data_IF_458786564728
#
_entry.id   IF_458786564728
#
_cell.length_a   1.000
_cell.length_b   1.000
_cell.length_c   1.000
_cell.angle_alpha   90.00
_cell.angle_beta   90.00
_cell.angle_gamma   90.00
#
_symmetry.space_group_name_H-M   'P 1'
#
loop_
_entity.id
_entity.type
_entity.pdbx_description
1 polymer ?
#
# COMPACT_ATOMS: atom_id res chain seq x y z
N UNK A 1 -17.30 32.56 -43.18
CA UNK A 1 -17.03 31.10 -41.72
C UNK A 1 -15.70 30.47 -41.94
N UNK A 2 -14.73 30.91 -41.34
CA UNK A 2 -13.34 29.50 -40.99
C UNK A 2 -13.48 28.65 -40.66
N UNK A 3 -13.61 27.27 -40.81
CA UNK A 3 -13.72 26.19 -40.34
C UNK A 3 -13.09 25.83 -38.99
N UNK A 4 -11.95 26.86 -38.78
CA UNK A 4 -11.15 26.23 -37.82
C UNK A 4 -11.67 26.85 -36.00
N UNK A 5 -12.76 27.59 -35.93
CA UNK A 5 -13.13 28.35 -35.26
C UNK A 5 -14.66 27.41 -34.11
N UNK A 6 -14.54 26.21 -34.80
CA UNK A 6 -16.27 25.95 -34.35
C UNK A 6 -16.08 24.72 -32.83
N UNK A 7 -16.51 25.69 -31.80
CA UNK A 7 -16.60 24.54 -30.53
C UNK A 7 -17.20 23.45 -31.14
N UNK A 8 -16.42 22.07 -30.80
CA UNK A 8 -17.44 20.63 -30.31
C UNK A 8 -16.92 20.26 -29.41
N UNK A 9 -17.97 19.45 -29.31
CA UNK A 9 -18.16 18.46 -27.70
C UNK A 9 -18.02 16.99 -28.38
N UNK A 10 -17.31 16.31 -27.90
CA UNK A 10 -17.16 15.05 -28.17
C UNK A 10 -16.75 14.12 -26.59
N UNK A 11 -17.06 12.85 -26.73
CA UNK A 11 -17.07 12.03 -25.47
C UNK A 11 -15.96 10.81 -26.30
N UNK A 12 -15.18 10.78 -25.50
CA UNK A 12 -14.33 9.45 -25.44
C UNK A 12 -13.90 8.92 -24.07
N UNK A 13 -14.53 6.92 -24.40
CA UNK A 13 -14.61 6.46 -23.48
C UNK A 13 -12.82 5.49 -23.50
N UNK A 14 -12.41 5.43 -21.97
CA UNK A 14 -10.81 5.36 -21.42
C UNK A 14 -10.89 3.68 -21.07
N UNK A 15 -10.30 2.50 -21.43
CA UNK A 15 -10.03 1.61 -21.09
C UNK A 15 -8.97 0.77 -19.94
N UNK A 16 -7.86 1.49 -20.29
CA UNK A 16 -6.57 1.32 -19.52
C UNK A 16 -6.28 2.85 -18.55
N UNK A 17 -6.76 3.47 -19.04
CA UNK A 17 -5.71 4.87 -18.42
C UNK A 17 -7.01 5.50 -17.36
N UNK A 18 -6.60 5.83 -16.05
CA UNK A 18 -7.61 6.74 -15.16
C UNK A 18 -8.12 8.07 -15.50
N UNK A 19 -9.44 8.44 -16.10
CA UNK A 19 -9.85 9.68 -16.63
C UNK A 19 -9.54 10.67 -16.12
N UNK A 20 -9.18 11.29 -14.72
CA UNK A 20 -8.60 11.96 -14.05
C UNK A 20 -6.64 12.26 -14.15
N UNK A 21 -6.13 11.07 -14.38
CA UNK A 21 -5.01 11.46 -15.12
C UNK A 21 -4.97 11.78 -16.67
N UNK A 22 -5.36 11.36 -17.38
CA UNK A 22 -5.90 11.36 -18.80
C UNK A 22 -6.07 13.04 -18.90
N UNK A 23 -7.40 13.39 -17.88
CA UNK A 23 -7.63 15.18 -17.86
C UNK A 23 -6.76 15.87 -17.67
N UNK A 24 -5.62 15.55 -16.75
CA UNK A 24 -4.48 16.18 -15.85
C UNK A 24 -3.16 16.07 -17.20
N UNK A 25 -3.44 15.40 -18.22
CA UNK A 25 -2.26 15.56 -19.33
C UNK A 25 -3.06 16.46 -20.52
N UNK A 26 -4.28 16.17 -20.35
CA UNK A 26 -4.69 17.31 -21.46
C UNK A 26 -5.21 18.68 -21.31
N UNK A 27 -5.06 19.04 -19.66
CA UNK A 27 -4.85 19.87 -19.46
C UNK A 27 -3.49 20.73 -19.37
N UNK A 28 -2.12 19.75 -18.75
CA UNK A 28 -1.37 20.61 -19.17
C UNK A 28 -0.71 20.26 -20.58
N UNK A 29 -0.95 19.94 -21.26
CA UNK A 29 -0.57 19.74 -22.71
C UNK A 29 -1.70 21.19 -23.73
N UNK A 30 -2.32 22.00 -22.58
CA UNK A 30 -3.82 22.79 -23.34
C UNK A 30 -4.49 22.24 -24.29
N UNK A 31 -4.66 22.00 -24.67
CA UNK A 31 -5.01 20.77 -25.58
C UNK A 31 -7.08 21.00 -25.68
N UNK A 32 -7.95 20.51 -24.68
CA UNK A 32 -8.67 21.31 -24.13
C UNK A 32 -9.31 22.34 -23.60
N UNK A 33 -10.64 23.35 -24.18
CA UNK A 33 -10.91 24.27 -23.18
C UNK A 33 -12.07 23.89 -22.17
N UNK A 34 -12.68 22.88 -22.18
CA UNK A 34 -13.24 22.24 -20.54
C UNK A 34 -13.01 20.63 -21.28
N UNK A 35 -13.59 20.30 -20.02
CA UNK A 35 -12.91 18.85 -20.20
C UNK A 35 -13.72 18.37 -18.40
N UNK A 36 -14.56 16.99 -19.10
CA UNK A 36 -15.84 16.56 -18.02
C UNK A 36 -15.36 15.29 -17.49
N UNK A 37 -14.89 14.95 -16.69
CA UNK A 37 -15.05 13.28 -16.31
C UNK A 37 -15.93 12.72 -15.64
N UNK A 38 -16.18 11.42 -15.44
CA UNK A 38 -17.22 10.12 -15.59
C UNK A 38 -16.55 9.48 -15.17
N UNK A 39 -15.69 9.12 -13.87
CA UNK A 39 -14.79 8.25 -13.06
C UNK A 39 -15.62 6.82 -13.62
N UNK A 40 -16.89 6.50 -12.76
CA UNK A 40 -17.71 5.53 -13.10
C UNK A 40 -17.76 4.71 -14.29
N UNK A 41 -17.97 5.52 -15.54
CA UNK A 41 -17.99 5.07 -16.61
C UNK A 41 -16.43 5.19 -17.26
N UNK A 42 -15.23 5.54 -16.91
CA UNK A 42 -14.31 5.69 -17.53
C UNK A 42 -14.31 6.54 -18.56
N UNK A 43 -15.03 7.31 -18.33
CA UNK A 43 -15.70 8.15 -20.17
C UNK A 43 -15.27 10.02 -19.40
N UNK A 44 -14.45 10.45 -20.38
CA UNK A 44 -13.87 11.93 -21.03
C UNK A 44 -15.19 12.55 -21.84
N UNK A 45 -15.70 13.86 -21.63
CA UNK A 45 -16.32 14.53 -22.43
C UNK A 45 -15.52 16.05 -22.28
N UNK A 46 -14.73 15.90 -23.59
CA UNK A 46 -14.13 17.14 -23.88
C UNK A 46 -14.38 17.88 -24.79
N UNK A 47 -15.03 19.44 -24.69
CA UNK A 47 -15.68 20.76 -25.15
C UNK A 47 -14.09 21.38 -25.77
N UNK A 48 -13.91 21.91 -27.27
CA UNK A 48 -12.86 22.27 -27.37
C UNK A 48 -13.28 22.43 -29.06
N UNK A 49 -11.96 23.46 -29.51
CA UNK A 49 -12.02 23.43 -30.80
C UNK A 49 -11.61 22.06 -31.82
N UNK A 50 -12.44 22.40 -33.28
CA UNK A 50 -12.66 21.17 -34.09
C UNK A 50 -11.00 20.66 -34.57
N UNK A 51 -10.28 21.96 -35.12
CA UNK A 51 -9.28 21.04 -35.39
C UNK A 51 -8.20 20.73 -34.43
N UNK A 52 -8.35 20.69 -33.44
CA UNK A 52 -7.58 20.03 -32.00
C UNK A 52 -8.25 18.59 -31.53
N UNK A 53 -9.64 18.32 -32.06
CA UNK A 53 -9.97 17.23 -32.15
C UNK A 53 -9.49 16.19 -32.43
N UNK A 54 -8.77 16.08 -33.53
CA UNK A 54 -8.40 15.02 -34.30
C UNK A 54 -7.12 14.26 -33.47
N UNK A 55 -6.34 15.31 -32.36
CA UNK A 55 -5.05 15.53 -32.29
C UNK A 55 -5.39 15.12 -30.78
N UNK A 56 -6.37 15.23 -29.52
CA UNK A 56 -6.78 15.16 -29.15
C UNK A 56 -7.32 13.50 -28.74
N UNK A 57 -8.08 12.97 -30.01
CA UNK A 57 -8.15 11.53 -30.12
C UNK A 57 -6.96 10.61 -30.41
N UNK A 58 -6.03 11.01 -30.96
CA UNK A 58 -4.56 10.42 -31.52
C UNK A 58 -3.99 10.08 -30.46
N UNK A 59 -4.05 11.32 -29.40
CA UNK A 59 -3.28 11.29 -27.89
C UNK A 59 -3.80 10.77 -27.54
N UNK A 60 -5.52 10.60 -26.69
CA UNK A 60 -6.19 9.51 -25.86
C UNK A 60 -5.76 8.04 -26.45
N UNK A 61 -5.53 7.85 -27.06
CA UNK A 61 -5.27 6.28 -28.26
C UNK A 61 -3.52 6.11 -27.66
N UNK A 62 -2.92 7.02 -27.95
CA UNK A 62 -2.08 6.51 -27.58
C UNK A 62 -1.40 6.06 -26.07
N UNK A 63 -2.13 6.83 -24.60
CA UNK A 63 -2.02 7.23 -23.85
C UNK A 63 -2.75 5.83 -23.70
N UNK A 64 -4.00 5.66 -23.80
CA UNK A 64 -4.76 4.34 -23.37
C UNK A 64 -4.34 3.19 -23.30
N UNK A 65 -3.32 2.46 -23.01
CA UNK A 65 -2.65 1.32 -23.45
C UNK A 65 -2.61 0.43 -22.60
N UNK A 66 -3.04 -0.78 -22.18
CA UNK A 66 -3.26 -1.42 -21.38
C UNK A 66 -1.64 -1.58 -20.74
N UNK A 67 -1.56 -0.84 -19.15
CA UNK A 67 -0.92 -1.04 -18.12
C UNK A 67 -0.63 -2.56 -17.91
N UNK A 68 0.57 -2.72 -17.16
CA UNK A 68 1.23 -4.08 -16.63
C UNK A 68 0.01 -4.35 -15.89
N UNK A 69 -0.52 -5.82 -16.00
CA UNK A 69 -1.20 -6.21 -15.26
C UNK A 69 -0.74 -6.68 -13.74
N UNK A 70 -1.35 -6.62 -12.32
CA UNK A 70 -1.39 -6.82 -11.04
C UNK A 70 -1.02 -8.31 -11.31
N UNK A 71 -0.01 -9.33 -10.82
CA UNK A 71 0.31 -10.53 -10.45
C UNK A 71 0.20 -10.28 -8.77
N UNK A 72 -0.64 -11.90 -8.96
CA UNK A 72 -0.62 -12.49 -7.29
C UNK A 72 0.36 -13.39 -7.22
N UNK A 73 1.02 -13.32 -6.27
CA UNK A 73 1.95 -13.96 -5.31
C UNK A 73 1.92 -14.00 -4.17
N UNK A 74 2.58 -15.50 -3.78
CA UNK A 74 2.97 -16.27 -2.23
C UNK A 74 4.11 -16.67 -2.33
N UNK A 75 4.68 -16.12 -0.74
CA UNK A 75 5.94 -16.99 -0.17
C UNK A 75 5.86 -17.46 1.21
N UNK A 76 6.10 -18.63 1.25
CA UNK A 76 6.26 -19.75 2.59
C UNK A 76 7.39 -19.30 3.20
N UNK A 77 7.21 -18.75 4.54
CA UNK A 77 8.82 -18.38 5.52
C UNK A 77 9.08 -19.59 5.76
N UNK A 78 10.52 -19.44 6.15
CA UNK A 78 10.69 -21.28 6.89
C UNK A 78 11.51 -21.06 8.29
N UNK A 79 12.21 -19.52 8.15
CA UNK A 79 13.12 -19.39 9.20
C UNK A 79 12.60 -18.08 10.19
N UNK A 80 12.00 -17.09 9.53
CA UNK A 80 11.19 -15.87 10.56
C UNK A 80 9.85 -16.29 9.97
N UNK A 81 8.99 -15.12 11.01
CA UNK A 81 7.61 -14.96 10.81
C UNK A 81 6.78 -13.94 10.28
N UNK A 82 6.02 -14.62 8.97
CA UNK A 82 5.29 -13.37 7.87
C UNK A 82 4.92 -12.09 8.92
N UNK A 83 4.23 -12.10 10.12
CA UNK A 83 4.01 -10.89 10.93
C UNK A 83 5.16 -9.97 11.31
N UNK A 84 5.87 -10.59 11.16
CA UNK A 84 7.36 -9.67 12.10
C UNK A 84 8.05 -9.20 10.62
N UNK A 85 8.01 -10.09 9.84
CA UNK A 85 8.75 -10.06 8.43
C UNK A 85 7.78 -8.51 7.54
N UNK A 86 7.24 -8.32 7.61
CA UNK A 86 6.34 -7.78 6.19
C UNK A 86 6.29 -6.34 6.68
N UNK A 87 6.12 -5.69 8.06
CA UNK A 87 6.33 -4.28 8.26
C UNK A 87 8.00 -3.92 8.07
N UNK A 88 8.64 -5.04 8.37
CA UNK A 88 10.36 -4.55 7.59
C UNK A 88 10.33 -4.47 6.23
N UNK A 89 9.78 -5.46 5.74
CA UNK A 89 9.50 -5.36 4.02
C UNK A 89 9.48 -3.89 3.64
N UNK A 90 8.37 -3.44 4.12
CA UNK A 90 7.97 -2.18 4.01
C UNK A 90 8.73 -0.95 3.94
N UNK A 91 9.44 -0.91 5.44
CA UNK A 91 10.21 0.10 5.64
C UNK A 91 11.44 -0.45 4.93
N UNK A 92 11.96 -0.91 4.44
CA UNK A 92 13.00 -0.70 3.42
C UNK A 92 12.59 -0.95 2.04
N UNK A 93 11.38 -1.45 1.58
CA UNK A 93 11.20 -1.19 -0.13
C UNK A 93 10.75 0.30 -0.43
N UNK A 94 10.36 0.77 0.99
CA UNK A 94 10.11 2.71 1.00
C UNK A 94 11.33 3.09 1.10
N UNK A 95 12.60 2.68 2.06
CA UNK A 95 13.70 3.40 1.89
C UNK A 95 14.48 3.10 0.97
N UNK A 96 14.33 2.41 -0.19
CA UNK A 96 14.60 1.89 -1.79
C UNK A 96 14.08 3.21 -2.63
N UNK A 97 13.10 3.89 -2.41
CA UNK A 97 12.20 4.62 -2.75
C UNK A 97 11.37 4.12 -4.12
N UNK A 98 11.96 3.31 -4.65
CA UNK A 98 11.33 1.88 -5.77
C UNK A 98 10.08 1.62 -5.62
N UNK A 99 9.34 1.64 -4.21
CA UNK A 99 7.90 1.02 -4.33
C UNK A 99 7.46 1.60 -3.13
N UNK A 100 5.89 2.16 -3.02
CA UNK A 100 4.96 2.01 -2.14
C UNK A 100 4.40 0.88 -1.66
N UNK A 101 4.67 0.26 -0.20
CA UNK A 101 3.68 -1.22 -0.12
C UNK A 101 3.16 -0.96 0.48
N UNK A 102 1.27 -0.89 0.66
CA UNK A 102 0.17 -1.34 1.64
C UNK A 102 0.24 -2.24 2.36
N UNK A 103 0.43 -2.72 3.62
CA UNK A 103 0.12 -4.12 4.49
C UNK A 103 -1.15 -3.89 4.73
N UNK A 104 -1.90 -4.93 4.70
CA UNK A 104 -3.50 -5.58 4.54
C UNK A 104 -3.15 -5.18 5.90
N UNK A 105 -3.88 -4.05 6.88
CA UNK A 105 -4.40 -3.70 8.04
C UNK A 105 -5.43 -4.90 8.81
N UNK A 106 -4.67 -5.69 10.32
CA UNK A 106 -5.58 -6.18 10.56
C UNK A 106 -6.90 -5.96 10.68
N UNK A 107 -8.14 -6.43 10.95
CA UNK A 107 -9.34 -5.30 11.22
C UNK A 107 -9.39 -4.97 12.90
N UNK A 108 -9.40 -3.53 13.10
CA UNK A 108 -9.25 -3.22 14.16
C UNK A 108 -10.48 -3.95 15.00
N UNK A 109 -9.73 -3.96 16.28
CA UNK A 109 -10.65 -5.03 16.92
C UNK A 109 -11.96 -4.64 18.04
N UNK A 110 -13.21 -5.08 17.79
CA UNK A 110 -13.82 -4.25 18.28
C UNK A 110 -14.16 -4.03 19.70
N UNK A 111 -14.04 -2.57 19.49
CA UNK A 111 -13.76 -1.91 20.84
C UNK A 111 -14.86 -2.27 21.67
N UNK A 112 -14.53 -3.19 22.84
CA UNK A 112 -15.40 -3.45 24.19
C UNK A 112 -15.75 -2.66 24.80
N UNK A 113 -17.00 -2.27 25.70
CA UNK A 113 -17.32 -1.55 26.49
C UNK A 113 -16.14 -1.96 27.56
N UNK A 114 -15.74 -1.06 28.55
CA UNK A 114 -15.31 -1.26 30.16
C UNK A 114 -15.92 -1.45 30.89
N UNK A 115 -15.89 -2.27 31.61
CA UNK A 115 -16.66 -2.04 32.86
C UNK A 115 -16.54 -0.90 34.02
N UNK A 116 -18.15 -0.25 34.09
CA UNK A 116 -17.92 1.25 34.31
C UNK A 116 -17.80 2.27 33.69
N UNK A 117 -17.42 1.97 32.26
CA UNK A 117 -17.61 3.12 31.37
C UNK A 117 -19.15 3.70 30.96
N UNK A 118 -19.58 4.68 30.94
CA UNK A 118 -20.73 5.46 30.51
C UNK A 118 -20.42 5.15 28.93
N UNK A 119 -22.24 5.07 28.66
CA UNK A 119 -22.71 5.23 27.87
C UNK A 119 -22.11 6.44 26.32
N UNK A 120 -21.38 7.49 27.19
CA UNK A 120 -21.33 8.91 26.40
C UNK A 120 -19.54 8.76 25.87
N UNK A 121 -18.97 8.32 27.12
CA UNK A 121 -17.31 8.51 26.79
C UNK A 121 -17.33 7.20 25.98
N UNK A 122 -18.53 5.97 25.80
CA UNK A 122 -17.82 4.81 24.70
C UNK A 122 -18.21 5.09 23.55
N UNK A 123 -19.34 6.48 23.22
CA UNK A 123 -19.45 6.94 22.05
C UNK A 123 -18.18 7.62 21.74
N UNK A 124 -17.80 8.63 22.72
CA UNK A 124 -16.55 9.21 22.25
C UNK A 124 -15.11 8.48 22.15
N UNK A 125 -14.63 7.56 22.75
CA UNK A 125 -14.11 7.00 22.22
C UNK A 125 -14.02 5.93 20.86
N UNK A 126 -15.28 5.38 20.32
CA UNK A 126 -15.72 4.89 19.46
C UNK A 126 -15.05 6.24 17.91
N UNK A 127 -15.75 7.21 18.30
CA UNK A 127 -15.62 8.53 17.25
C UNK A 127 -14.37 8.48 17.09
N UNK A 128 -13.32 8.74 18.21
CA UNK A 128 -12.39 9.23 18.06
C UNK A 128 -11.44 7.95 17.47
N UNK A 129 -11.72 6.96 17.51
CA UNK A 129 -11.10 5.75 16.84
C UNK A 129 -11.25 5.65 15.73
N UNK A 130 -12.92 6.03 14.95
CA UNK A 130 -13.09 6.39 13.45
C UNK A 130 -12.36 7.51 12.80
N UNK A 131 -12.24 8.36 13.42
CA UNK A 131 -11.85 9.73 13.02
C UNK A 131 -10.08 9.25 12.91
N UNK A 132 -9.68 8.86 13.53
CA UNK A 132 -8.12 8.25 13.41
C UNK A 132 -7.55 7.46 12.30
N UNK A 133 -8.53 6.28 12.01
CA UNK A 133 -8.96 5.61 10.90
C UNK A 133 -8.66 6.33 9.53
N UNK A 134 -9.57 7.07 9.76
CA UNK A 134 -9.95 7.86 8.16
C UNK A 134 -8.89 8.85 7.88
N UNK A 135 -7.93 9.37 8.57
CA UNK A 135 -6.74 10.11 8.00
C UNK A 135 -5.62 9.53 7.68
N UNK A 136 -5.56 7.86 7.91
CA UNK A 136 -4.40 7.08 7.09
C UNK A 136 -4.84 6.54 5.75
N UNK A 137 -5.81 7.20 5.27
CA UNK A 137 -5.84 7.09 3.72
C UNK A 137 -4.83 7.41 3.14
N UNK A 138 -3.79 6.74 2.44
CA UNK A 138 -2.89 6.90 1.74
C UNK A 138 -2.96 7.72 0.18
N UNK A 139 -2.62 8.99 0.33
CA UNK A 139 -2.21 9.32 -1.04
C UNK A 139 -2.21 9.22 -1.93
N UNK A 140 -1.37 7.84 -2.35
CA UNK A 140 -0.46 7.28 -3.44
C UNK A 140 -1.38 6.03 -3.17
N UNK A 141 -1.77 5.41 -4.66
CA UNK A 141 -2.44 4.34 -5.04
C UNK A 141 -1.07 3.30 -5.28
N UNK A 142 -1.26 2.51 -3.81
CA UNK A 142 0.34 1.68 -3.55
C UNK A 142 0.62 0.77 -4.68
N UNK A 143 1.71 0.73 -5.06
CA UNK A 143 2.31 -0.32 -6.05
C UNK A 143 1.87 -1.69 -5.92
N UNK A 144 2.54 -2.01 -4.35
CA UNK A 144 2.33 -3.39 -4.00
C UNK A 144 1.78 -3.30 -2.89
N UNK A 145 0.52 -4.57 -2.66
CA UNK A 145 0.22 -4.44 -1.74
C UNK A 145 0.52 -6.08 -1.30
N UNK A 146 0.71 -6.56 0.57
CA UNK A 146 1.07 -7.50 1.30
C UNK A 146 0.07 -7.86 2.36
N UNK A 147 -0.25 -9.25 2.35
CA UNK A 147 -0.97 -9.60 3.96
C UNK A 147 -0.14 -10.74 4.02
N UNK A 148 0.22 -10.77 5.56
CA UNK A 148 0.59 -11.84 6.28
C UNK A 148 -0.45 -13.19 7.08
N UNK A 149 -0.50 -14.17 6.35
CA UNK A 149 -0.98 -15.44 6.75
C UNK A 149 -0.57 -15.62 8.03
N UNK A 150 -0.48 -15.65 9.39
CA UNK A 150 0.03 -16.21 10.71
C UNK A 150 -0.25 -17.47 10.56
N UNK A 151 -1.90 -18.60 10.08
CA UNK A 151 -1.96 -19.42 10.47
C UNK A 151 -1.05 -20.40 9.05
N UNK A 152 -0.37 -20.05 8.09
CA UNK A 152 0.77 -20.62 6.72
C UNK A 152 2.11 -19.60 7.20
N UNK A 153 2.14 -18.97 8.11
CA UNK A 153 3.26 -18.48 7.96
C UNK A 153 3.77 -18.02 6.01
N UNK A 154 2.93 -18.14 5.56
CA UNK A 154 2.97 -17.39 4.26
C UNK A 154 2.89 -15.31 4.10
N UNK A 155 3.53 -14.83 3.31
CA UNK A 155 3.33 -13.18 2.79
C UNK A 155 2.65 -13.63 1.32
N UNK A 156 1.15 -12.80 1.60
CA UNK A 156 0.42 -12.85 0.35
C UNK A 156 0.96 -11.30 -0.68
N UNK A 157 1.01 -10.91 -2.19
CA UNK A 157 1.67 -9.82 -3.01
C UNK A 157 0.79 -10.29 -3.68
N UNK A 158 0.66 -8.80 -3.80
CA UNK A 158 -0.04 -8.25 -5.55
C UNK A 158 0.80 -7.22 -5.86
N UNK A 159 0.92 -7.16 -6.98
CA UNK A 159 1.89 -5.90 -7.44
C UNK A 159 2.21 -6.14 -9.11
N UNK A 160 3.04 -4.94 -9.56
CA UNK A 160 3.69 -5.26 -10.82
C UNK A 160 4.70 -6.23 -10.79
N UNK A 161 4.63 -7.41 -11.58
CA UNK A 161 5.72 -8.08 -11.84
C UNK A 161 7.77 -7.73 -11.38
N UNK A 162 8.11 -6.49 -11.94
CA UNK A 162 8.89 -5.93 -11.47
C UNK A 162 9.42 -5.80 -9.76
N UNK A 163 7.99 -5.23 -9.41
CA UNK A 163 8.10 -4.87 -7.80
C UNK A 163 8.19 -5.94 -7.50
N UNK A 164 7.73 -7.11 -7.60
CA UNK A 164 6.99 -8.60 -6.99
C UNK A 164 8.48 -9.63 -6.87
N UNK A 165 9.13 -8.97 -7.58
CA UNK A 165 10.86 -9.74 -7.84
C UNK A 165 11.77 -8.82 -6.62
N UNK A 166 11.25 -7.45 -6.64
CA UNK A 166 12.48 -6.76 -5.55
C UNK A 166 11.70 -6.92 -4.53
N UNK A 167 10.47 -7.58 -4.05
CA UNK A 167 10.03 -7.94 -2.65
C UNK A 167 10.30 -9.39 -2.58
N UNK A 168 10.60 -10.34 -3.58
CA UNK A 168 10.87 -11.61 -3.55
C UNK A 168 12.62 -11.83 -3.19
N UNK A 169 13.71 -11.09 -3.27
CA UNK A 169 14.82 -10.49 -2.82
C UNK A 169 15.14 -10.36 -1.46
N UNK A 170 13.68 -9.41 -0.94
CA UNK A 170 13.85 -8.75 0.10
C UNK A 170 13.63 -9.74 0.86
N UNK A 171 12.78 -10.92 0.99
CA UNK A 171 11.99 -12.20 1.64
C UNK A 171 13.62 -12.67 1.77
N UNK A 172 14.43 -13.45 0.20
CA UNK A 172 14.94 -13.96 0.29
C UNK A 172 16.26 -13.84 1.24
N UNK A 173 16.54 -12.53 1.14
CA UNK A 173 17.54 -11.95 2.18
C UNK A 173 17.24 -12.08 3.83
N UNK A 174 16.09 -11.82 4.25
CA UNK A 174 15.81 -11.44 5.44
C UNK A 174 15.23 -12.85 5.96
N UNK A 175 15.03 -14.11 5.44
CA UNK A 175 14.10 -15.21 5.60
C UNK A 175 15.43 -16.25 5.77
N UNK A 176 16.50 -15.58 6.41
CA UNK A 176 17.48 -16.71 6.39
C UNK A 176 17.77 -17.58 8.02
N UNK A 177 18.07 -18.42 8.34
CA UNK A 177 18.25 -19.59 9.43
C UNK A 177 19.42 -18.69 10.44
N UNK A 178 18.50 -18.32 11.52
CA UNK A 178 18.98 -17.76 12.65
C UNK A 178 19.51 -18.40 13.64
N UNK A 179 21.62 -18.27 13.38
CA UNK A 179 22.25 -19.24 14.14
C UNK A 179 22.17 -18.61 15.54
N UNK A 180 21.50 -18.91 16.31
CA UNK A 180 21.44 -18.32 18.33
C UNK A 180 22.74 -18.46 18.67
N UNK A 181 23.41 -18.26 18.55
CA UNK A 181 24.96 -18.20 19.06
C UNK A 181 24.86 -18.54 21.11
N UNK A 182 23.95 -17.67 21.06
CA UNK A 182 23.39 -18.51 22.56
C UNK A 182 22.94 -19.79 23.05
N UNK A 183 23.88 -20.43 23.77
CA UNK A 183 24.27 -21.28 24.12
C UNK A 183 23.56 -21.32 26.21
N UNK A 184 22.09 -22.17 25.58
CA UNK A 184 21.33 -21.79 27.27
C UNK A 184 22.37 -22.95 27.77
N UNK A 185 22.86 -22.28 29.31
CA UNK A 185 23.75 -23.18 30.53
C UNK A 185 22.90 -22.92 31.81
N UNK A 186 22.77 -24.39 32.11
CA UNK A 186 22.23 -24.19 33.17
C UNK A 186 23.12 -24.53 34.28
N UNK A 187 22.97 -23.79 35.15
CA UNK A 187 23.97 -23.39 36.47
C UNK A 187 23.07 -24.12 37.58
N UNK A 188 23.48 -24.88 38.35
CA UNK A 188 22.42 -25.44 39.69
C UNK A 188 23.82 -24.67 40.52
N UNK A 189 22.93 -23.52 41.48
CA UNK A 189 23.90 -22.80 42.37
C UNK A 189 23.65 -23.58 43.96
N UNK A 190 24.99 -23.52 44.35
CA UNK A 190 25.58 -24.76 45.56
C UNK A 190 24.60 -23.40 46.72
N UNK A 191 25.26 -22.49 46.63
CA UNK A 191 25.84 -21.81 47.93
C UNK A 191 25.20 -20.17 48.39
N UNK A 192 24.84 -19.90 47.08
CA UNK A 192 24.13 -18.42 46.92
C UNK A 192 22.66 -18.58 46.62
N UNK A 193 21.56 -17.73 46.98
CA UNK A 193 20.53 -17.79 46.87
C UNK A 193 19.83 -17.41 45.46
N UNK A 194 19.23 -17.62 44.10
CA UNK A 194 18.98 -17.44 43.11
C UNK A 194 18.73 -16.21 42.76
N UNK A 195 17.77 -15.44 43.33
CA UNK A 195 17.50 -13.78 43.51
C UNK A 195 19.12 -13.22 44.14
N UNK A 196 19.92 -13.64 44.49
CA UNK A 196 20.81 -12.72 44.82
C UNK A 196 22.13 -12.74 43.82
N UNK A 197 22.07 -13.99 43.05
CA UNK A 197 22.93 -13.91 42.05
C UNK A 197 22.06 -13.28 40.43
N UNK A 198 21.08 -13.22 40.79
CA UNK A 198 20.06 -12.58 39.39
C UNK A 198 20.21 -11.08 39.43
N UNK A 199 20.01 -10.32 40.64
CA UNK A 199 20.63 -9.08 40.77
C UNK A 199 22.32 -8.67 40.50
N UNK A 200 22.99 -9.37 40.45
CA UNK A 200 24.67 -9.41 40.56
C UNK A 200 24.55 -9.39 38.84
N UNK A 201 24.24 -10.24 38.50
CA UNK A 201 24.54 -10.61 37.20
C UNK A 201 23.45 -9.41 36.54
N UNK A 202 22.23 -8.91 36.74
CA UNK A 202 21.81 -7.50 36.10
C UNK A 202 22.69 -6.42 36.18
N UNK A 203 23.79 -6.34 37.25
CA UNK A 203 24.53 -5.07 37.65
C UNK A 203 25.75 -5.17 36.59
N UNK A 204 25.80 -6.57 35.99
CA UNK A 204 27.28 -7.02 35.36
C UNK A 204 26.87 -6.64 33.84
N UNK A 205 25.67 -6.46 33.14
CA UNK A 205 24.72 -6.67 31.98
C UNK A 205 24.69 -4.59 31.42
#
# INVERSE_FOLDING_TARGET
IEYGDVIITRVFTLKHIDTANAKNLLDQMKLGVNITLIPESGTLIVTGYAYRMARIEEFLDMIDKPGEAKQFRFRQLRYTMAQTLAPKIKTLAEQLGTISITIAAKPAARITRKPRESAAAFRARQQKAAAAARTAAPTAKPTVYLDADERTNRILMVGLADQLVVVDKLIDALDVEYQDLRTLRLYEIQYVGAEEIKEKLEELC
#
